data_IF_897756944530
#
_entry.id   IF_897756944530
#
_cell.length_a   1.000
_cell.length_b   1.000
_cell.length_c   1.000
_cell.angle_alpha   90.00
_cell.angle_beta   90.00
_cell.angle_gamma   90.00
#
_symmetry.space_group_name_H-M   'P 1'
#
loop_
_entity.id
_entity.type
_entity.pdbx_description
1 polymer ?
#
# COMPACT_ATOMS: atom_id res chain seq x y z
N UNK A 1 -1.15 -16.66 40.82
CA UNK A 1 -0.95 -16.59 39.43
C UNK A 1 -0.55 -15.05 38.90
N UNK A 2 0.32 -14.41 38.72
CA UNK A 2 0.58 -12.90 37.71
C UNK A 2 -0.36 -13.31 36.45
N UNK A 3 -1.58 -12.43 36.22
CA UNK A 3 -1.84 -12.75 34.82
C UNK A 3 -0.85 -11.75 33.97
N UNK A 4 0.17 -12.03 33.07
CA UNK A 4 0.12 -11.73 31.92
C UNK A 4 -1.20 -10.83 31.41
N UNK A 5 -1.13 -9.59 31.66
CA UNK A 5 -2.25 -8.75 30.38
C UNK A 5 -2.15 -9.12 29.18
N UNK A 6 -2.67 -9.66 28.20
CA UNK A 6 -2.58 -9.42 27.19
C UNK A 6 -2.68 -8.50 25.57
N UNK A 7 -1.37 -8.50 25.52
CA UNK A 7 -1.67 -6.88 24.66
C UNK A 7 -2.55 -7.08 23.80
N UNK A 8 -3.19 -6.20 23.55
CA UNK A 8 -4.38 -6.40 22.62
C UNK A 8 -3.96 -5.01 21.51
N UNK A 9 -2.93 -5.54 20.13
CA UNK A 9 -2.81 -4.73 19.28
C UNK A 9 -3.89 -4.41 18.15
N UNK A 10 -3.77 -2.93 17.95
CA UNK A 10 -4.46 -2.79 16.81
C UNK A 10 -3.98 -1.78 15.67
N UNK A 11 -4.48 -1.84 15.02
CA UNK A 11 -3.81 -1.27 13.53
C UNK A 11 -5.50 -0.63 12.71
N UNK A 12 -4.77 1.31 12.65
CA UNK A 12 -6.51 1.85 11.97
C UNK A 12 -5.78 2.80 10.76
N UNK A 13 -6.20 3.03 9.80
CA UNK A 13 -5.99 3.83 9.01
C UNK A 13 -6.02 5.58 9.29
N UNK A 14 -4.62 6.08 9.37
CA UNK A 14 -4.53 7.58 9.45
C UNK A 14 -4.93 8.58 8.42
N UNK A 15 -6.62 9.00 8.12
CA UNK A 15 -6.92 9.42 7.25
C UNK A 15 -6.55 10.65 7.07
N UNK A 16 -5.63 11.76 8.25
CA UNK A 16 -4.98 12.81 8.27
C UNK A 16 -3.94 12.75 7.41
N UNK A 17 -3.42 11.06 6.86
CA UNK A 17 -2.26 11.18 6.35
C UNK A 17 -2.52 10.62 4.89
N UNK A 18 -3.60 10.55 4.56
CA UNK A 18 -3.95 10.00 3.05
C UNK A 18 -4.29 11.30 2.28
N UNK A 19 -3.25 11.23 1.32
CA UNK A 19 -3.03 12.70 0.83
C UNK A 19 -3.24 12.77 -0.98
N UNK A 20 -3.33 12.00 -1.45
CA UNK A 20 -3.18 11.68 -3.09
C UNK A 20 -3.84 10.05 -3.15
N UNK A 21 -4.53 9.88 -4.80
CA UNK A 21 -5.40 8.71 -4.94
C UNK A 21 -6.63 8.24 -4.82
N UNK A 22 -6.96 7.23 -4.98
CA UNK A 22 -8.22 6.69 -4.66
C UNK A 22 -8.29 6.13 -3.15
N UNK A 23 -8.98 6.67 -2.15
CA UNK A 23 -9.01 5.29 -0.78
C UNK A 23 -10.50 4.77 -0.54
N UNK A 24 -10.96 3.26 -0.47
CA UNK A 24 -11.28 2.88 0.58
C UNK A 24 -11.33 2.63 1.74
N UNK A 25 -10.95 4.00 2.14
CA UNK A 25 -10.23 3.82 3.89
C UNK A 25 -11.10 3.30 4.70
N UNK A 26 -12.64 2.86 4.57
CA UNK A 26 -13.38 2.50 5.60
C UNK A 26 -13.88 1.04 5.08
N UNK A 27 -13.82 0.35 4.04
CA UNK A 27 -14.13 -0.48 3.44
C UNK A 27 -15.05 0.21 1.72
N UNK A 28 -14.93 -0.81 0.63
CA UNK A 28 -15.55 -0.26 -0.69
C UNK A 28 -14.77 -0.66 -1.76
N UNK A 29 -14.97 -1.05 -2.97
CA UNK A 29 -14.51 -1.17 -4.37
C UNK A 29 -14.16 -0.58 -4.50
N UNK A 30 -13.28 0.16 -5.49
CA UNK A 30 -12.82 0.86 -6.63
C UNK A 30 -12.60 0.15 -7.75
N UNK A 31 -12.89 0.99 -8.53
CA UNK A 31 -13.17 0.62 -10.03
C UNK A 31 -12.39 1.79 -11.00
N UNK A 32 -11.46 1.52 -11.66
CA UNK A 32 -10.49 2.36 -12.46
C UNK A 32 -10.68 1.40 -14.03
N UNK A 33 -10.90 2.22 -14.70
CA UNK A 33 -10.73 1.93 -16.14
C UNK A 33 -10.94 3.02 -17.02
N UNK A 34 -9.42 2.80 -18.08
CA UNK A 34 -9.15 3.51 -19.18
C UNK A 34 -9.15 2.79 -20.94
N UNK A 35 -9.97 3.54 -21.80
CA UNK A 35 -9.70 3.07 -22.77
C UNK A 35 -8.20 2.69 -23.86
N UNK A 36 -7.07 3.76 -22.61
CA UNK A 36 -6.08 4.17 -23.19
C UNK A 36 -4.98 3.59 -22.08
N UNK A 37 -4.28 4.50 -21.89
CA UNK A 37 -3.20 4.54 -20.50
C UNK A 37 -3.73 4.79 -19.61
N UNK A 38 -3.76 4.22 -18.48
CA UNK A 38 -3.62 4.43 -16.77
C UNK A 38 -2.36 5.45 -16.66
N UNK A 39 -1.98 6.51 -16.03
CA UNK A 39 -0.78 6.80 -16.02
C UNK A 39 -0.70 7.41 -14.47
N UNK A 40 0.34 7.07 -13.75
CA UNK A 40 0.11 7.91 -12.33
C UNK A 40 -0.99 7.90 -11.52
N UNK A 41 -1.56 6.51 -11.12
CA UNK A 41 -2.55 6.33 -10.38
C UNK A 41 -2.23 5.75 -9.28
N UNK A 42 -2.66 6.21 -7.84
CA UNK A 42 -2.96 5.20 -6.85
C UNK A 42 -3.86 4.84 -6.29
N UNK A 43 -4.57 3.78 -5.99
CA UNK A 43 -5.35 3.40 -5.06
C UNK A 43 -5.46 2.55 -3.90
N UNK A 44 -5.50 2.90 -2.66
CA UNK A 44 -5.19 1.89 -1.95
C UNK A 44 -6.93 1.58 -0.75
N UNK A 45 -7.23 -0.10 -0.51
CA UNK A 45 -8.14 -0.87 0.54
C UNK A 45 -7.85 -1.20 1.24
N UNK A 46 -7.15 -0.28 2.15
CA UNK A 46 -6.82 -0.82 3.26
C UNK A 46 -7.36 -1.78 4.29
N UNK A 47 -7.38 -2.51 5.21
CA UNK A 47 -7.68 -3.01 6.33
C UNK A 47 -6.86 -2.54 7.47
N UNK A 48 -8.26 -2.23 8.61
CA UNK A 48 -7.81 -2.15 10.10
C UNK A 48 -8.33 -3.33 10.92
N UNK A 49 -7.45 -4.03 12.03
CA UNK A 49 -7.59 -4.74 12.62
C UNK A 49 -7.63 -4.30 14.43
N UNK A 50 -8.54 -5.16 15.16
CA UNK A 50 -8.58 -5.18 16.99
C UNK A 50 -8.73 -6.20 17.11
N UNK A 51 -7.77 -6.42 18.25
CA UNK A 51 -7.27 -7.33 19.18
C UNK A 51 -8.48 -7.77 20.51
N UNK A 52 -9.25 -8.55 20.52
CA UNK A 52 -10.34 -8.10 21.54
C UNK A 52 -10.03 -9.56 22.27
N UNK A 53 -10.48 -9.70 23.36
CA UNK A 53 -10.15 -10.36 24.50
C UNK A 53 -9.21 -10.59 25.20
N UNK A 54 -8.61 -12.06 25.27
CA UNK A 54 -7.51 -12.61 26.12
C UNK A 54 -6.98 -12.20 27.40
N UNK A 55 -7.97 -11.98 28.17
CA UNK A 55 -8.35 -11.63 29.36
C UNK A 55 -8.27 -12.98 30.46
N UNK A 56 -8.89 -13.77 30.14
CA UNK A 56 -9.00 -15.13 30.60
C UNK A 56 -9.11 -16.25 29.52
N UNK A 57 -8.82 -17.67 30.45
CA UNK A 57 -8.67 -18.65 29.21
C UNK A 57 -9.84 -19.52 28.81
N UNK A 58 -11.12 -18.68 29.33
CA UNK A 58 -12.20 -19.04 28.90
C UNK A 58 -13.23 -17.93 27.95
N UNK A 59 -12.26 -16.63 27.53
CA UNK A 59 -12.17 -15.50 26.46
C UNK A 59 -10.74 -15.27 25.77
N UNK A 60 -10.61 -16.40 24.58
CA UNK A 60 -8.90 -16.52 23.84
C UNK A 60 -9.16 -15.31 23.45
N UNK A 61 -7.83 -14.59 22.89
CA UNK A 61 -7.85 -14.09 22.09
C UNK A 61 -8.51 -14.05 20.67
N UNK A 62 -8.87 -12.85 19.98
CA UNK A 62 -9.78 -12.92 18.56
C UNK A 62 -9.28 -11.75 17.76
N UNK A 63 -8.89 -12.13 16.88
CA UNK A 63 -8.36 -10.86 15.72
C UNK A 63 -9.97 -10.38 14.89
N UNK A 64 -10.75 -9.30 14.95
CA UNK A 64 -11.42 -8.42 14.45
C UNK A 64 -11.03 -7.32 13.05
N UNK A 65 -11.46 -7.75 11.98
CA UNK A 65 -10.53 -6.96 10.73
C UNK A 65 -11.91 -6.36 10.27
N UNK A 66 -11.82 -5.09 9.54
CA UNK A 66 -13.03 -4.11 8.92
C UNK A 66 -12.12 -3.44 7.49
N UNK A 67 -13.05 -3.18 7.02
CA UNK A 67 -12.68 -2.30 5.75
C UNK A 67 -11.97 -3.29 4.52
N UNK A 68 -10.93 -3.13 3.92
CA UNK A 68 -10.71 -3.25 2.67
C UNK A 68 -11.46 -3.65 1.63
N UNK A 69 -11.74 -4.40 0.41
CA UNK A 69 -12.32 -4.72 -0.88
C UNK A 69 -11.87 -4.80 -2.00
N UNK A 70 -12.44 -5.00 -2.71
CA UNK A 70 -12.04 -5.43 -4.11
C UNK A 70 -11.47 -4.19 -5.41
N UNK A 71 -10.71 -4.45 -5.77
CA UNK A 71 -9.68 -3.54 -7.03
C UNK A 71 -10.21 -4.38 -8.36
N UNK A 72 -10.42 -3.51 -8.79
CA UNK A 72 -10.64 -4.05 -10.44
C UNK A 72 -10.32 -2.63 -11.36
N UNK A 73 -8.57 -2.89 -12.04
CA UNK A 73 -8.35 -1.94 -12.97
C UNK A 73 -8.29 -2.66 -14.21
N UNK A 74 -8.80 -1.83 -15.20
CA UNK A 74 -8.49 -2.00 -17.21
C UNK A 74 -7.78 -1.14 -17.47
N UNK A 75 -6.34 -0.92 -18.29
CA UNK A 75 -5.81 -0.22 -18.69
C UNK A 75 -6.13 -0.73 -20.02
N UNK A 76 -6.75 -0.46 -21.49
CA UNK A 76 -7.27 -0.29 -22.82
C UNK A 76 -5.69 -0.15 -23.24
N UNK A 77 -4.60 0.31 -23.30
CA UNK A 77 -3.33 0.81 -23.19
C UNK A 77 -2.24 -0.23 -22.29
N UNK A 78 -1.35 1.19 -21.72
CA UNK A 78 -0.22 0.33 -20.70
C UNK A 78 -1.01 0.75 -19.28
N UNK A 79 -0.01 0.78 -18.24
CA UNK A 79 -0.06 1.11 -17.06
C UNK A 79 0.91 1.41 -16.77
N UNK A 80 1.34 2.89 -16.39
CA UNK A 80 2.84 3.46 -16.22
C UNK A 80 2.86 3.99 -14.75
N UNK A 81 3.91 3.46 -14.26
CA UNK A 81 4.08 4.51 -12.82
C UNK A 81 2.84 4.31 -11.58
N UNK A 82 2.23 3.34 -11.93
CA UNK A 82 1.13 3.32 -10.34
C UNK A 82 1.85 2.88 -9.39
N UNK A 83 0.47 2.57 -8.10
CA UNK A 83 0.76 2.60 -6.58
C UNK A 83 -0.79 1.46 -6.08
N UNK A 84 -0.50 0.63 -5.94
CA UNK A 84 -2.21 -0.03 -5.53
C UNK A 84 -1.81 -1.25 -4.57
N UNK A 85 -2.78 -0.65 -2.85
CA UNK A 85 -2.80 -1.44 -2.00
C UNK A 85 -4.19 -2.23 -2.35
N UNK A 86 -4.15 -3.93 -1.80
CA UNK A 86 -5.02 -4.15 -1.47
C UNK A 86 -4.68 -5.20 -0.18
N UNK A 87 -5.20 -4.77 0.96
CA UNK A 87 -5.54 -5.00 2.29
C UNK A 87 -6.05 -6.20 2.33
N UNK A 88 -7.18 -5.77 2.68
CA UNK A 88 -7.92 -7.50 2.26
C UNK A 88 -9.03 -7.48 1.07
N UNK A 89 -9.53 -8.63 0.44
CA UNK A 89 -10.05 -8.69 -0.58
C UNK A 89 -9.62 -9.17 -1.71
N UNK A 90 -9.78 -8.64 -2.89
CA UNK A 90 -9.19 -9.29 -4.06
C UNK A 90 -8.57 -8.55 -5.34
N UNK A 91 -7.64 -7.70 -5.78
CA UNK A 91 -6.92 -7.08 -6.93
C UNK A 91 -7.19 -7.56 -8.05
N UNK A 92 -8.02 -7.11 -9.20
CA UNK A 92 -7.54 -7.96 -10.52
C UNK A 92 -7.17 -6.35 -11.35
N UNK A 93 -6.06 -6.61 -11.87
CA UNK A 93 -5.50 -5.94 -12.84
C UNK A 93 -5.32 -6.30 -14.05
N UNK A 94 -6.07 -5.51 -14.90
CA UNK A 94 -6.00 -6.01 -16.85
C UNK A 94 -5.08 -4.69 -17.73
N UNK A 95 -4.23 -5.26 -18.00
CA UNK A 95 -3.71 -4.02 -18.99
C UNK A 95 -3.56 -4.63 -20.86
N UNK A 96 -4.14 -4.26 -21.38
CA UNK A 96 -4.04 -4.36 -22.89
C UNK A 96 -2.84 -4.21 -23.72
N UNK A 97 -1.90 -2.92 -23.35
CA UNK A 97 -0.48 -3.15 -23.44
C UNK A 97 0.81 -3.77 -22.55
N UNK A 98 1.87 -3.05 -21.95
CA UNK A 98 2.68 -3.58 -20.88
C UNK A 98 2.58 -2.46 -19.69
N UNK A 99 2.86 -3.17 -18.61
CA UNK A 99 2.80 -2.50 -17.08
C UNK A 99 4.35 -2.04 -17.72
N UNK A 100 5.08 -0.59 -17.13
CA UNK A 100 6.01 -0.14 -17.68
C UNK A 100 6.03 0.95 -16.62
N UNK A 101 7.66 1.18 -16.22
CA UNK A 101 7.95 2.22 -15.41
C UNK A 101 8.33 3.69 -16.27
N UNK A 102 7.63 4.90 -15.79
CA UNK A 102 7.72 5.67 -16.75
C UNK A 102 8.04 6.60 -15.87
N UNK A 103 9.30 7.47 -16.52
CA UNK A 103 9.58 8.69 -15.85
C UNK A 103 8.81 10.15 -15.83
N UNK A 104 7.40 9.90 -16.78
CA UNK A 104 6.61 10.81 -17.12
C UNK A 104 5.74 11.22 -16.24
N UNK A 105 5.61 11.99 -15.35
CA UNK A 105 4.48 12.53 -14.58
C UNK A 105 3.68 13.50 -15.05
N UNK A 106 2.01 12.94 -15.00
CA UNK A 106 1.33 14.08 -15.21
C UNK A 106 0.87 15.26 -14.61
N UNK A 107 1.62 15.53 -13.50
CA UNK A 107 1.62 16.83 -12.33
C UNK A 107 2.33 17.53 -12.93
N UNK A 108 3.33 17.32 -13.62
CA UNK A 108 4.87 17.87 -14.19
C UNK A 108 4.46 18.06 -15.96
N UNK A 109 3.45 18.39 -16.31
CA UNK A 109 3.33 18.08 -17.72
C UNK A 109 3.69 17.36 -18.24
N UNK A 110 3.67 15.64 -18.13
CA UNK A 110 4.41 14.77 -18.80
C UNK A 110 5.81 14.76 -18.73
N UNK A 111 6.67 15.96 -18.06
CA UNK A 111 8.13 16.01 -17.67
C UNK A 111 8.85 14.91 -16.72
N UNK A 112 9.78 14.58 -17.16
CA UNK A 112 10.39 13.58 -16.47
C UNK A 112 10.49 13.67 -14.78
N UNK A 113 10.10 12.96 -13.60
CA UNK A 113 10.17 12.85 -12.50
C UNK A 113 11.89 13.35 -12.21
N UNK A 114 12.14 14.51 -11.90
CA UNK A 114 13.71 14.53 -11.49
C UNK A 114 14.13 14.08 -10.23
N UNK A 115 14.89 13.37 -10.50
CA UNK A 115 15.89 13.33 -8.50
C UNK A 115 16.63 14.06 -8.25
N UNK A 116 16.96 14.73 -6.87
CA UNK A 116 17.89 15.61 -6.23
C UNK A 116 19.05 14.54 -6.23
N UNK A 117 20.15 14.60 -6.68
CA UNK A 117 21.81 14.37 -6.63
C UNK A 117 21.83 15.78 -5.80
N UNK A 118 22.17 15.63 -4.57
CA UNK A 118 22.85 17.31 -3.67
C UNK A 118 24.47 17.06 -3.96
N UNK A 119 24.92 17.74 -5.32
CA UNK A 119 26.06 18.16 -5.98
C UNK A 119 26.05 19.43 -6.21
N UNK A 120 26.34 20.40 -5.31
CA UNK A 120 26.34 21.35 -5.89
C UNK A 120 25.10 22.24 -6.96
N UNK A 121 24.04 21.95 -6.19
CA UNK A 121 22.91 22.79 -6.38
C UNK A 121 22.35 22.16 -7.89
N UNK A 122 22.62 21.37 -8.41
CA UNK A 122 22.41 20.75 -9.70
C UNK A 122 21.82 19.88 -9.85
N UNK A 123 20.10 19.65 -10.43
CA UNK A 123 19.35 18.70 -10.46
C UNK A 123 19.59 18.11 -11.54
N UNK A 124 20.36 16.51 -11.45
CA UNK A 124 20.76 15.95 -12.93
C UNK A 124 20.09 14.57 -12.59
N UNK A 125 19.25 13.59 -13.20
CA UNK A 125 18.72 12.61 -12.90
C UNK A 125 17.23 12.34 -13.79
N UNK A 126 16.71 11.32 -14.36
CA UNK A 126 15.30 10.91 -14.54
C UNK A 126 15.14 9.88 -13.88
N UNK A 127 14.27 9.58 -12.53
CA UNK A 127 13.58 8.20 -11.97
C UNK A 127 12.44 7.73 -12.42
N UNK A 128 12.51 6.83 -13.03
CA UNK A 128 11.32 6.06 -14.01
C UNK A 128 10.66 5.44 -12.21
N UNK A 129 9.38 5.55 -12.61
CA UNK A 129 8.50 5.20 -11.04
C UNK A 129 7.95 3.69 -11.64
N UNK A 130 8.41 2.26 -11.36
CA UNK A 130 7.75 1.47 -11.51
C UNK A 130 6.50 1.05 -11.07
N UNK A 131 5.68 0.05 -10.99
CA UNK A 131 4.70 -0.58 -10.42
C UNK A 131 4.49 -1.12 -9.41
N UNK A 132 4.01 -0.49 -8.12
CA UNK A 132 4.28 -1.06 -7.46
C UNK A 132 2.96 -1.80 -6.27
N UNK A 133 2.87 -2.69 -5.73
CA UNK A 133 1.90 -3.32 -5.35
C UNK A 133 2.22 -3.86 -4.00
N UNK A 134 1.03 -3.40 -2.74
CA UNK A 134 0.92 -3.45 -1.78
C UNK A 134 -0.27 -4.41 -1.13
N UNK A 135 0.08 -5.85 -0.71
CA UNK A 135 -0.68 -6.79 -0.29
C UNK A 135 -0.33 -7.07 1.26
N UNK A 136 -1.25 -7.02 1.60
CA UNK A 136 -1.42 -8.02 3.23
C UNK A 136 -2.34 -9.13 3.38
N UNK A 137 -3.64 -9.23 3.66
CA UNK A 137 -4.52 -10.58 3.81
C UNK A 137 -5.20 -10.57 2.39
N UNK A 138 -4.63 -9.69 1.20
CA UNK A 138 -5.92 -9.49 -0.03
C UNK A 138 -4.65 -10.31 -0.85
N UNK A 139 -5.38 -10.20 -2.13
CA UNK A 139 -4.37 -11.26 -3.38
C UNK A 139 -4.73 -10.28 -4.42
N UNK A 140 -3.68 -9.97 -5.06
CA UNK A 140 -4.08 -9.67 -6.62
C UNK A 140 -3.38 -10.07 -7.76
N UNK A 141 -3.95 -10.17 -8.76
CA UNK A 141 -4.02 -10.96 -10.00
C UNK A 141 -3.71 -9.79 -10.72
N UNK A 142 -2.46 -9.70 -11.63
CA UNK A 142 -2.25 -9.06 -12.58
C UNK A 142 -1.96 -9.88 -14.20
N UNK A 143 -2.39 -9.08 -15.04
CA UNK A 143 -2.16 -9.98 -16.68
C UNK A 143 -1.93 -8.83 -17.60
N UNK A 144 -0.97 -8.73 -18.23
CA UNK A 144 -0.59 -7.46 -19.44
C UNK A 144 -0.65 -8.52 -20.85
N UNK A 145 -0.79 -7.77 -22.05
CA UNK A 145 -0.71 -8.58 -22.89
C UNK A 145 0.61 -8.24 -23.58
N UNK A 146 1.25 -7.42 -22.94
CA UNK A 146 2.58 -6.82 -23.68
C UNK A 146 3.57 -7.65 -22.34
N UNK A 147 4.98 -6.72 -21.85
CA UNK A 147 5.43 -7.12 -20.86
C UNK A 147 5.15 -6.33 -19.46
N UNK A 148 5.54 -7.30 -18.75
CA UNK A 148 5.10 -6.83 -17.02
C UNK A 148 6.55 -6.09 -16.13
N UNK A 149 6.72 -5.01 -16.13
CA UNK A 149 7.68 -4.37 -15.03
C UNK A 149 7.00 -4.21 -13.73
N UNK A 150 7.19 -4.77 -12.88
CA UNK A 150 6.89 -4.13 -11.63
C UNK A 150 8.80 -3.58 -10.31
N UNK A 151 8.22 -3.01 -9.58
CA UNK A 151 9.28 -2.27 -8.77
C UNK A 151 9.19 -3.05 -7.67
N UNK A 152 8.29 -3.55 -6.83
CA UNK A 152 8.13 -4.23 -5.25
C UNK A 152 6.61 -4.96 -5.32
N UNK A 153 6.39 -6.03 -4.76
CA UNK A 153 5.38 -6.04 -3.89
C UNK A 153 5.95 -6.94 -2.17
N UNK A 154 4.79 -6.01 -1.75
CA UNK A 154 5.86 -5.61 -0.21
C UNK A 154 4.16 -5.84 1.14
N UNK A 155 4.16 -6.11 1.87
CA UNK A 155 3.28 -5.90 2.58
C UNK A 155 3.65 -4.61 3.84
N UNK A 156 2.35 -3.58 3.68
CA UNK A 156 3.08 -2.38 4.43
C UNK A 156 2.60 -2.34 5.38
N UNK A 157 2.10 -3.84 6.09
CA UNK A 157 1.91 -3.87 7.84
C UNK A 157 2.71 -4.62 8.19
N UNK A 158 3.49 -5.35 7.48
CA UNK A 158 4.86 -6.34 8.35
C UNK A 158 5.75 -5.53 8.89
N UNK A 159 6.14 -5.93 10.29
CA UNK A 159 6.65 -5.33 10.97
C UNK A 159 8.18 -5.85 11.08
N UNK A 160 9.09 -4.96 11.29
CA UNK A 160 10.77 -5.34 11.12
C UNK A 160 10.55 -7.05 12.11
N UNK A 161 11.81 -7.70 11.67
CA UNK A 161 11.93 -8.54 12.86
C UNK A 161 12.71 -8.67 13.55
N UNK A 162 13.36 -7.43 13.74
CA UNK A 162 14.25 -6.83 14.88
C UNK A 162 13.54 -7.04 16.09
N UNK A 163 14.43 -8.24 16.99
CA UNK A 163 13.63 -8.54 18.05
C UNK A 163 13.83 -7.15 19.40
N UNK A 164 14.29 -6.41 18.95
CA UNK A 164 14.82 -4.95 19.55
C UNK A 164 13.83 -3.92 19.58
N UNK A 165 13.26 -4.03 18.65
CA UNK A 165 11.89 -3.53 17.99
C UNK A 165 10.57 -3.80 18.48
N UNK A 166 10.43 -5.09 18.63
CA UNK A 166 9.72 -5.69 18.91
C UNK A 166 9.03 -5.84 20.60
N UNK A 167 10.28 -5.42 21.02
CA UNK A 167 10.31 -5.96 22.51
C UNK A 167 9.59 -4.55 23.47
N UNK A 168 9.99 -3.32 22.70
CA UNK A 168 9.81 -2.41 23.12
C UNK A 168 8.86 -1.27 22.05
N UNK A 169 7.83 -1.33 21.80
CA UNK A 169 6.99 -0.90 20.65
C UNK A 169 6.50 0.35 21.20
N UNK A 170 6.36 0.97 22.34
CA UNK A 170 5.98 2.20 22.70
C UNK A 170 6.97 3.49 22.34
N UNK A 171 8.32 3.19 22.27
CA UNK A 171 9.72 3.71 21.73
C UNK A 171 9.19 4.77 20.79
N UNK A 172 8.33 3.53 19.72
CA UNK A 172 8.27 4.20 17.95
C UNK A 172 6.77 4.34 17.95
N UNK A 173 5.80 5.28 19.03
CA UNK A 173 4.65 5.10 19.06
C UNK A 173 4.55 7.04 18.92
N UNK A 174 4.02 7.78 18.22
CA UNK A 174 3.81 9.15 17.93
C UNK A 174 3.94 9.90 19.10
N UNK A 175 4.94 10.45 19.96
CA UNK A 175 5.22 11.46 21.56
C UNK A 175 5.75 10.41 22.05
N UNK A 176 6.05 9.70 21.86
CA UNK A 176 7.23 8.93 22.53
C UNK A 176 8.52 9.98 22.66
N UNK A 177 9.13 9.67 24.00
CA UNK A 177 10.40 11.08 24.08
C UNK A 177 11.53 9.49 23.92
N UNK A 178 13.07 9.95 23.47
CA UNK A 178 13.62 8.47 22.94
C UNK A 178 13.84 7.69 24.46
#
# INVERSE_FOLDING_TARGET
ASGSVACQTAAWVNYATFFQGFGALGGGNIALSAGADIIDVGASLPETLVVGGGFTSANPPKITYFGGGNLSVTAGGNLLSSDFLVGRGAGLIRVGGSVQATSSNPLNQGLPTLGVTLAANSVAGTYPLPLLLAVQDGFISLAARGSVTLGNVYDPAALPVNLGIQADPTRFLPGASP
#
